data_IF_095719921831
#
_entry.id   IF_095719921831
#
_cell.length_a   1.000
_cell.length_b   1.000
_cell.length_c   1.000
_cell.angle_alpha   90.00
_cell.angle_beta   90.00
_cell.angle_gamma   90.00
#
_symmetry.space_group_name_H-M   'P 1'
#
loop_
_entity.id
_entity.type
_entity.pdbx_description
1 polymer ?
#
# COMPACT_ATOMS: atom_id res chain seq x y z
N UNK A 1 -2.75 -11.54 11.28
CA UNK A 1 -3.60 -10.25 11.36
C UNK A 1 -4.85 -10.42 11.42
N UNK A 2 -5.05 -9.40 12.25
CA UNK A 2 -7.00 -9.44 12.16
C UNK A 2 -7.00 -11.09 12.86
N UNK A 3 -8.23 -11.57 12.29
CA UNK A 3 -8.44 -13.39 12.89
C UNK A 3 -8.02 -13.83 12.24
N UNK A 4 -6.93 -14.18 11.20
CA UNK A 4 -5.71 -14.65 11.00
C UNK A 4 -5.33 -15.34 11.77
N UNK A 5 -5.34 -16.80 11.41
CA UNK A 5 -4.53 -18.24 11.87
C UNK A 5 -3.66 -18.40 11.51
N UNK A 6 -2.01 -18.47 11.88
CA UNK A 6 -0.75 -19.54 10.79
C UNK A 6 0.17 -18.58 11.57
N UNK A 7 1.26 -18.95 10.41
CA UNK A 7 2.59 -18.49 10.25
C UNK A 7 2.59 -17.08 10.00
N UNK A 8 3.29 -16.35 9.94
CA UNK A 8 3.69 -14.94 9.32
C UNK A 8 4.72 -14.90 8.16
N UNK A 9 4.02 -14.60 7.07
CA UNK A 9 4.90 -14.69 5.85
C UNK A 9 5.68 -13.91 5.77
N UNK A 10 7.16 -13.84 6.04
CA UNK A 10 8.13 -12.85 5.89
C UNK A 10 9.07 -12.74 4.73
N UNK A 11 8.56 -12.53 3.63
CA UNK A 11 8.90 -12.40 2.72
C UNK A 11 7.15 -12.16 1.63
N UNK A 12 7.63 -11.06 0.71
CA UNK A 12 6.62 -10.38 -0.04
C UNK A 12 5.78 -11.45 -1.07
N UNK A 13 7.09 -12.20 -1.69
CA UNK A 13 6.79 -13.33 -2.80
C UNK A 13 5.47 -14.51 -1.32
N UNK A 14 5.31 -14.75 -0.59
CA UNK A 14 5.15 -15.35 0.70
C UNK A 14 3.69 -14.67 0.53
N UNK A 15 3.22 -13.52 0.81
CA UNK A 15 2.56 -13.19 1.22
C UNK A 15 1.26 -12.90 -0.12
N UNK A 16 2.17 -12.87 -1.45
CA UNK A 16 1.49 -12.69 -2.80
C UNK A 16 1.01 -14.48 -2.97
N UNK A 17 1.65 -15.10 -2.30
CA UNK A 17 1.33 -16.50 -2.46
C UNK A 17 -0.39 -17.11 -1.64
N UNK A 18 -0.02 -16.26 -0.57
CA UNK A 18 -1.19 -16.63 0.17
C UNK A 18 -2.30 -15.62 -0.20
N UNK A 19 -2.10 -14.58 -0.61
CA UNK A 19 -3.11 -13.50 -1.46
C UNK A 19 -3.56 -14.94 -2.76
N UNK A 20 -3.18 -15.11 -3.32
CA UNK A 20 -3.38 -15.98 -4.52
C UNK A 20 -3.79 -17.60 -4.37
N UNK A 21 -3.92 -17.64 -3.04
CA UNK A 21 -4.35 -19.24 -2.31
C UNK A 21 -6.18 -18.67 -1.90
N UNK A 22 -5.92 -17.16 -1.33
CA UNK A 22 -7.48 -17.03 -0.55
C UNK A 22 -8.13 -16.75 -2.06
N UNK A 23 -7.59 -15.97 -3.05
CA UNK A 23 -8.79 -15.63 -4.14
C UNK A 23 -9.32 -16.52 -4.51
N UNK A 24 -8.34 -17.84 -4.56
CA UNK A 24 -8.83 -19.37 -5.52
C UNK A 24 -9.90 -19.92 -4.72
N UNK A 25 -9.36 -19.81 -3.02
CA UNK A 25 -10.13 -20.37 -2.00
C UNK A 25 -11.44 -19.74 -2.31
N UNK A 26 -11.71 -18.50 -2.43
CA UNK A 26 -13.52 -17.67 -2.55
C UNK A 26 -13.89 -18.11 -3.76
N UNK A 27 -12.88 -19.11 -4.97
CA UNK A 27 -13.95 -18.92 -5.60
C UNK A 27 -14.24 -18.15 -7.10
N UNK A 28 -13.11 -16.93 -6.91
CA UNK A 28 -13.43 -15.90 -7.89
C UNK A 28 -12.40 -16.15 -9.26
N UNK A 29 -13.13 -15.79 -10.32
CA UNK A 29 -11.78 -16.50 -11.62
C UNK A 29 -11.31 -14.73 -11.59
N UNK A 30 -12.19 -13.63 -11.31
CA UNK A 30 -10.71 -12.21 -11.62
C UNK A 30 -11.63 -11.80 -10.62
N UNK A 31 -10.49 -10.55 -10.20
CA UNK A 31 -10.67 -9.93 -8.85
C UNK A 31 -9.61 -8.21 -9.48
N UNK A 32 -10.48 -7.50 -8.64
CA UNK A 32 -9.27 -6.15 -9.35
C UNK A 32 -8.99 -6.21 -7.54
N UNK A 33 -7.66 -5.66 -7.59
CA UNK A 33 -6.53 -5.40 -6.61
C UNK A 33 -7.12 -3.42 -6.37
N UNK A 34 -7.09 -3.44 -5.15
CA UNK A 34 -6.05 -2.07 -4.16
C UNK A 34 -5.17 -2.45 -3.37
N UNK A 35 -3.72 -2.09 -4.16
CA UNK A 35 -2.26 -2.48 -2.94
C UNK A 35 -2.27 -0.95 -2.37
N UNK A 36 -2.02 -0.58 -1.29
CA UNK A 36 -1.55 0.10 -0.28
C UNK A 36 -0.25 -0.35 0.53
N UNK A 37 1.18 0.55 -0.06
CA UNK A 37 2.13 0.30 0.40
C UNK A 37 3.15 -0.69 0.23
N UNK A 38 3.32 -1.86 1.67
CA UNK A 38 3.58 -2.81 1.06
C UNK A 38 2.15 -3.69 0.72
N UNK A 39 0.97 -3.66 0.62
CA UNK A 39 0.00 -4.14 -0.40
C UNK A 39 0.25 -3.65 -1.58
N UNK A 40 1.00 -2.47 -2.06
CA UNK A 40 1.31 -2.66 -3.17
C UNK A 40 2.27 -3.52 -3.99
N UNK A 41 3.23 -3.66 -2.84
CA UNK A 41 4.85 -4.79 -3.14
C UNK A 41 3.98 -6.42 -3.49
N UNK A 42 2.92 -6.53 -2.72
CA UNK A 42 2.42 -8.07 -2.33
C UNK A 42 1.25 -7.38 -3.97
N UNK A 43 0.84 -6.91 -4.45
CA UNK A 43 0.21 -6.59 -5.48
C UNK A 43 0.84 -6.58 -7.15
N UNK A 44 2.17 -6.04 -6.73
CA UNK A 44 2.95 -6.45 -8.14
C UNK A 44 3.56 -7.52 -8.32
N UNK A 45 3.76 -8.76 -7.06
CA UNK A 45 4.32 -9.86 -7.08
C UNK A 45 2.93 -10.70 -7.49
N UNK A 46 2.00 -10.47 -7.50
CA UNK A 46 0.68 -10.88 -7.63
C UNK A 46 0.61 -10.42 -9.11
N UNK A 47 0.64 -9.59 -9.96
CA UNK A 47 0.68 -9.48 -11.13
C UNK A 47 1.72 -10.30 -11.68
N UNK A 48 2.66 -10.51 -11.06
CA UNK A 48 4.12 -11.73 -11.74
C UNK A 48 3.47 -13.03 -11.76
N UNK A 49 3.18 -13.82 -10.54
CA UNK A 49 2.92 -14.95 -10.35
C UNK A 49 1.51 -15.54 -10.59
N UNK A 50 0.47 -14.86 -11.03
CA UNK A 50 -1.07 -14.96 -11.40
C UNK A 50 -1.56 -14.18 -11.93
N UNK A 51 -1.19 -13.53 -12.95
CA UNK A 51 -1.79 -12.43 -14.13
C UNK A 51 -3.33 -12.47 -13.93
N UNK A 52 -3.65 -13.71 -14.88
CA UNK A 52 -4.91 -14.41 -14.75
C UNK A 52 -5.64 -13.51 -14.01
N UNK A 53 -5.36 -14.05 -12.80
CA UNK A 53 -6.58 -13.48 -11.75
C UNK A 53 -6.92 -12.23 -11.62
N UNK A 54 -6.32 -11.36 -12.43
CA UNK A 54 -6.43 -9.91 -12.06
C UNK A 54 -7.34 -9.07 -13.42
N UNK A 55 -7.83 -8.69 -13.09
CA UNK A 55 -8.87 -7.88 -13.55
C UNK A 55 -8.18 -6.35 -13.89
N UNK A 56 -8.07 -5.33 -12.81
CA UNK A 56 -7.61 -4.38 -12.78
C UNK A 56 -6.16 -3.65 -11.20
N UNK A 57 -5.55 -2.91 -11.26
CA UNK A 57 -5.14 -3.01 -10.42
C UNK A 57 -5.03 -1.10 -9.92
N UNK A 58 -5.13 -1.00 -8.93
CA UNK A 58 -4.73 0.52 -8.04
C UNK A 58 -3.78 0.05 -7.20
N UNK A 59 -2.32 1.31 -7.27
CA UNK A 59 -1.21 0.88 -6.90
C UNK A 59 -1.27 2.61 -5.98
N UNK A 60 -1.49 2.23 -4.55
CA UNK A 60 -1.37 3.89 -3.80
C UNK A 60 -0.14 3.36 -3.11
N UNK A 61 0.98 4.80 -2.82
CA UNK A 61 2.05 5.39 -2.13
C UNK A 61 2.76 3.42 -2.10
N UNK A 62 3.62 3.01 -3.39
CA UNK A 62 4.45 2.01 -3.42
C UNK A 62 5.71 2.73 -4.39
N UNK A 63 6.31 1.89 -4.03
CA UNK A 63 7.40 1.95 -5.18
C UNK A 63 8.15 0.23 -5.37
N UNK A 64 8.83 0.22 -6.74
CA UNK A 64 9.49 -0.34 -7.43
C UNK A 64 10.39 -1.58 -6.61
N UNK A 65 10.59 -3.46 -6.68
CA UNK A 65 11.60 -3.77 -6.54
C UNK A 65 12.83 -3.01 -7.11
N UNK A 66 13.79 -3.61 -6.06
CA UNK A 66 15.25 -3.08 -5.85
C UNK A 66 15.22 -1.47 -5.70
N UNK A 67 14.32 -0.78 -5.28
CA UNK A 67 13.98 0.74 -4.81
C UNK A 67 14.59 0.92 -3.67
N UNK A 68 15.92 1.24 -3.09
CA UNK A 68 16.93 1.35 -2.17
C UNK A 68 16.58 2.41 -1.53
N UNK A 69 15.25 3.28 -1.89
CA UNK A 69 15.07 4.91 -1.19
C UNK A 69 13.67 3.77 -0.42
N UNK A 70 13.57 2.46 -0.34
CA UNK A 70 12.30 1.88 0.43
C UNK A 70 13.25 1.36 1.90
N UNK A 71 14.45 1.31 1.41
CA UNK A 71 15.03 0.32 2.96
C UNK A 71 14.95 2.00 4.48
N UNK A 72 14.37 3.28 4.03
CA UNK A 72 14.16 4.41 4.66
C UNK A 72 12.99 3.92 5.66
N UNK A 73 11.74 2.95 5.09
CA UNK A 73 10.42 2.96 5.40
C UNK A 73 10.70 2.23 7.04
N UNK A 74 11.48 1.37 7.40
CA UNK A 74 11.56 0.75 8.56
C UNK A 74 12.04 2.23 9.41
N UNK A 75 13.52 3.19 9.17
CA UNK A 75 13.42 4.02 9.91
C UNK A 75 12.64 5.23 10.39
N UNK A 76 11.77 5.23 9.01
CA UNK A 76 10.78 6.95 9.30
C UNK A 76 9.58 5.80 10.44
N UNK A 77 9.53 4.15 10.35
CA UNK A 77 8.39 3.63 11.23
C UNK A 77 8.79 3.85 12.44
N UNK A 78 10.17 3.47 12.63
CA UNK A 78 10.66 3.68 14.39
C UNK A 78 10.63 4.41 14.87
N UNK A 79 10.26 5.97 13.67
CA UNK A 79 10.43 7.17 14.51
C UNK A 79 9.09 8.06 14.69
N UNK A 80 8.52 7.81 13.63
CA UNK A 80 7.01 7.69 14.29
C UNK A 80 5.78 7.06 15.35
N UNK A 81 6.43 5.36 15.69
CA UNK A 81 6.40 5.16 16.61
C UNK A 81 6.56 5.36 18.08
N UNK A 82 8.31 5.66 17.47
CA UNK A 82 8.57 6.24 19.17
C UNK A 82 8.07 7.97 19.24
N UNK A 83 7.72 8.91 18.11
CA UNK A 83 7.40 10.20 18.25
C UNK A 83 5.46 10.21 19.07
N UNK A 84 4.77 8.79 18.26
CA UNK A 84 3.25 8.45 18.79
C UNK A 84 3.01 7.96 20.22
N UNK A 85 4.23 7.41 20.50
CA UNK A 85 4.14 7.12 21.89
C UNK A 85 4.86 8.06 23.07
N UNK A 86 5.39 8.70 22.60
CA UNK A 86 5.60 9.83 23.69
C UNK A 86 3.87 11.01 23.60
N UNK A 87 3.71 11.25 22.24
CA UNK A 87 2.52 12.36 21.89
C UNK A 87 1.67 11.47 22.24
N UNK A 88 1.37 10.12 23.34
CA UNK A 88 0.23 9.51 22.67
C UNK A 88 -1.14 9.61 22.23
N UNK A 89 -0.61 9.48 20.93
CA UNK A 89 -1.15 9.39 19.32
C UNK A 89 -1.16 8.07 19.12
N UNK A 90 -2.32 7.48 17.93
CA UNK A 90 -1.81 6.66 16.86
C UNK A 90 -1.02 6.39 15.93
N UNK A 91 0.15 5.96 15.95
CA UNK A 91 1.10 6.37 14.61
C UNK A 91 0.84 6.29 13.24
N UNK A 92 -0.14 5.89 13.15
CA UNK A 92 -0.93 6.39 11.40
C UNK A 92 -0.98 7.73 11.29
N UNK A 93 -1.24 8.42 12.30
CA UNK A 93 -1.32 10.14 12.18
C UNK A 93 0.25 10.60 11.79
N UNK A 94 0.68 10.18 12.11
CA UNK A 94 2.44 10.60 11.42
C UNK A 94 2.72 9.95 10.43
N UNK A 95 2.47 8.43 10.34
CA UNK A 95 2.74 7.67 8.93
C UNK A 95 2.12 8.61 8.24
N UNK A 96 1.05 8.78 8.17
CA UNK A 96 0.42 8.69 6.29
C UNK A 96 -0.17 10.25 6.05
N UNK A 97 -0.12 11.00 7.50
CA UNK A 97 -0.65 12.99 7.07
C UNK A 97 0.71 13.78 7.18
N UNK A 98 1.08 14.43 6.27
CA UNK A 98 1.86 15.27 6.25
C UNK A 98 1.68 16.68 7.61
N UNK A 99 2.42 17.48 8.12
CA UNK A 99 2.63 18.23 8.51
C UNK A 99 2.00 19.79 8.62
N UNK A 100 1.32 19.66 7.26
CA UNK A 100 0.55 21.14 6.95
C UNK A 100 -1.37 20.90 7.88
N UNK A 101 -1.18 22.00 8.49
CA UNK A 101 -2.38 22.01 9.31
C UNK A 101 -3.85 21.32 8.82
N UNK A 102 -3.95 21.66 7.24
CA UNK A 102 -5.06 20.64 6.72
C UNK A 102 -4.88 19.19 6.82
N UNK A 103 -3.82 18.71 6.38
CA UNK A 103 -3.47 17.16 6.81
C UNK A 103 -3.37 16.75 8.50
N UNK A 104 -3.24 17.59 9.39
CA UNK A 104 -3.31 17.36 10.92
C UNK A 104 -4.95 17.15 10.79
N UNK A 105 -5.59 18.03 10.22
CA UNK A 105 -7.23 17.95 10.87
C UNK A 105 -7.65 16.71 10.34
N UNK A 106 -7.55 16.41 8.93
CA UNK A 106 -7.97 14.83 8.28
C UNK A 106 -7.64 13.78 8.57
N UNK A 107 -5.55 13.64 9.65
CA UNK A 107 -5.83 12.83 10.31
C UNK A 107 -6.20 12.49 11.63
N UNK A 108 -6.18 13.93 12.10
CA UNK A 108 -7.60 12.93 13.57
C UNK A 108 -8.62 12.58 13.10
N UNK A 109 -9.62 13.47 12.19
CA UNK A 109 -10.59 12.40 11.22
C UNK A 109 -10.72 11.63 11.16
N UNK A 110 -9.20 11.00 10.44
CA UNK A 110 -8.77 9.79 10.07
C UNK A 110 -9.20 8.76 10.87
N UNK A 111 -7.92 8.99 12.30
CA UNK A 111 -8.78 8.28 13.71
C UNK A 111 -9.42 7.70 14.08
N UNK A 112 -10.27 9.86 14.39
CA UNK A 112 -11.36 9.07 14.73
C UNK A 112 -12.99 8.39 14.65
N UNK A 113 -12.70 8.28 12.67
CA UNK A 113 -13.65 7.48 12.35
C UNK A 113 -13.01 5.99 12.49
N UNK A 114 -11.70 5.75 12.25
CA UNK A 114 -11.20 4.17 12.70
C UNK A 114 -11.55 3.52 14.08
N UNK A 115 -11.73 4.88 15.11
CA UNK A 115 -11.80 4.33 16.45
C UNK A 115 -13.14 4.30 16.76
N UNK A 116 -14.30 4.71 15.63
CA UNK A 116 -15.32 4.06 15.94
C UNK A 116 -15.86 2.43 16.12
N UNK A 117 -15.77 1.82 15.30
CA UNK A 117 -15.32 0.88 14.95
C UNK A 117 -15.13 -0.41 16.33
N UNK A 118 -16.86 -0.55 16.35
CA UNK A 118 -17.30 -1.69 17.64
C UNK A 118 -16.18 -2.92 18.11
N UNK A 119 -15.98 -4.02 16.60
CA UNK A 119 -15.50 -5.22 16.51
C UNK A 119 -14.14 -4.95 15.92
N UNK A 120 -12.93 -4.53 16.82
CA UNK A 120 -11.84 -4.41 16.47
C UNK A 120 -10.68 -6.08 16.42
N UNK A 121 -9.85 -5.85 15.32
CA UNK A 121 -9.23 -7.25 15.20
C UNK A 121 -8.12 -6.79 17.02
N UNK A 122 -7.39 -8.10 17.18
CA UNK A 122 -6.42 -8.01 17.82
C UNK A 122 -5.27 -7.20 17.50
N UNK A 123 -4.34 -6.36 18.50
CA UNK A 123 -3.08 -5.22 17.82
C UNK A 123 -2.26 -6.09 17.41
N UNK A 124 -1.70 -5.44 16.61
CA UNK A 124 -0.61 -6.08 15.64
C UNK A 124 0.22 -6.21 16.87
N UNK A 125 1.15 -7.66 16.84
CA UNK A 125 1.82 -8.12 17.54
C UNK A 125 3.94 -7.51 16.65
N UNK A 126 4.37 -7.04 17.79
CA UNK A 126 5.45 -6.80 17.35
C UNK A 126 6.54 -7.36 16.50
N UNK A 127 6.29 -9.12 16.61
CA UNK A 127 7.10 -10.00 15.72
C UNK A 127 6.33 -10.12 14.34
N UNK A 128 5.38 -9.70 14.21
CA UNK A 128 4.33 -9.27 12.82
C UNK A 128 5.13 -8.01 12.25
N UNK A 129 5.01 -7.13 12.72
CA UNK A 129 5.34 -5.57 12.74
C UNK A 129 7.07 -6.09 12.03
N UNK A 130 7.98 -6.83 12.96
CA UNK A 130 9.39 -6.83 12.31
C UNK A 130 9.76 -7.53 11.47
N UNK A 131 8.71 -8.71 10.98
CA UNK A 131 8.25 -9.81 9.83
C UNK A 131 8.46 -8.80 8.45
N UNK A 132 7.36 -7.83 8.54
CA UNK A 132 7.11 -7.40 7.39
C UNK A 132 7.96 -6.28 7.10
N UNK A 133 8.48 -5.51 8.04
CA UNK A 133 9.77 -4.50 8.05
C UNK A 133 10.70 -5.01 7.25
N UNK A 134 11.48 -6.53 7.58
CA UNK A 134 12.07 -7.52 6.96
C UNK A 134 11.78 -7.87 5.46
N UNK A 135 10.05 -8.28 5.45
CA UNK A 135 9.80 -8.51 3.85
C UNK A 135 10.32 -6.99 3.28
N UNK A 136 9.89 -5.60 3.64
CA UNK A 136 9.72 -4.53 3.02
C UNK A 136 12.08 -4.47 2.67
N UNK A 137 12.17 -4.54 3.36
CA UNK A 137 13.80 -4.24 3.31
C UNK A 137 14.48 -5.22 2.15
N UNK A 138 13.88 -6.15 2.69
CA UNK A 138 14.14 -7.64 1.18
C UNK A 138 13.67 -7.44 -0.13
N UNK A 139 12.71 -6.66 0.03
CA UNK A 139 11.75 -6.30 -1.62
C UNK A 139 12.74 -4.57 -1.84
N UNK A 140 13.27 -3.99 -1.07
CA UNK A 140 14.27 -3.02 -1.55
C UNK A 140 15.49 -3.19 -2.17
N UNK A 141 16.01 -4.54 -1.56
CA UNK A 141 17.24 -4.78 -2.24
C UNK A 141 17.20 -6.23 -3.24
N UNK A 142 15.95 -6.54 -3.81
CA UNK A 142 15.77 -7.42 -4.95
C UNK A 142 15.60 -6.98 -6.36
N UNK A 143 16.13 -7.85 -7.06
CA UNK A 143 16.19 -7.27 -8.71
C UNK A 143 15.20 -6.54 -9.18
N UNK A 144 15.28 -5.68 -9.48
CA UNK A 144 13.46 -4.61 -10.39
C UNK A 144 12.80 -6.02 -11.34
N UNK A 145 12.02 -5.89 -11.28
CA UNK A 145 10.59 -6.39 -11.95
C UNK A 145 10.47 -6.39 -13.21
N UNK A 146 10.82 -6.78 -13.94
CA UNK A 146 9.85 -6.72 -15.49
C UNK A 146 8.76 -7.09 -15.76
N UNK A 147 8.03 -5.77 -16.03
CA UNK A 147 6.88 -5.34 -16.30
C UNK A 147 6.30 -5.73 -17.77
N UNK A 148 7.18 -5.76 -18.80
CA UNK A 148 7.07 -5.35 -20.44
C UNK A 148 5.62 -6.80 -20.68
N UNK A 149 5.40 -7.81 -20.00
CA UNK A 149 4.85 -8.59 -20.54
C UNK A 149 2.82 -8.23 -19.79
N UNK A 150 3.28 -7.20 -18.66
CA UNK A 150 2.13 -6.76 -17.96
C UNK A 150 0.88 -6.18 -18.91
N UNK A 151 0.18 -6.56 -19.23
CA UNK A 151 -0.92 -5.75 -20.23
C UNK A 151 -2.25 -5.33 -19.22
N UNK A 152 -1.79 -5.55 -17.92
CA UNK A 152 -3.02 -5.05 -17.23
C UNK A 152 -3.39 -3.46 -17.29
N UNK A 153 -5.06 -3.00 -16.73
CA UNK A 153 -4.71 -1.21 -16.37
C UNK A 153 -4.20 -1.01 -15.21
N UNK A 154 -3.43 -0.53 -14.71
CA UNK A 154 -3.08 -0.36 -13.60
C UNK A 154 -2.79 1.26 -13.57
N UNK A 155 -3.64 1.84 -11.92
CA UNK A 155 -3.68 2.85 -11.77
C UNK A 155 -2.91 3.22 -10.48
N UNK A 156 -1.09 4.19 -10.88
CA UNK A 156 -0.83 4.57 -9.60
C UNK A 156 -1.44 5.69 -9.06
N UNK A 157 -1.50 5.85 -7.69
CA UNK A 157 -1.91 6.87 -6.96
C UNK A 157 -0.78 7.00 -5.89
N UNK A 158 -0.56 8.45 -5.79
CA UNK A 158 0.57 8.80 -4.67
C UNK A 158 0.14 10.55 -4.05
N UNK A 159 1.38 10.83 -2.53
CA UNK A 159 1.15 12.20 -2.49
C UNK A 159 2.42 12.43 -2.78
N UNK A 160 2.42 13.89 -2.98
CA UNK A 160 3.77 14.76 -3.39
C UNK A 160 4.42 14.60 -2.36
N UNK A 161 3.74 14.57 -1.17
CA UNK A 161 4.29 14.73 0.64
C UNK A 161 4.95 13.70 1.05
N UNK A 162 4.34 12.31 0.28
CA UNK A 162 4.76 10.73 0.85
C UNK A 162 6.39 10.92 1.15
N UNK A 163 6.62 11.17 2.34
CA UNK A 163 8.11 10.58 2.68
C UNK A 163 8.70 9.19 2.90
N UNK A 164 7.21 8.44 3.34
CA UNK A 164 8.07 6.97 3.14
C UNK A 164 7.92 6.42 2.09
N UNK A 165 7.02 6.14 1.14
CA UNK A 165 7.26 6.04 -0.60
C UNK A 165 7.26 7.24 -1.46
N UNK A 166 8.22 7.97 -1.38
CA UNK A 166 8.05 9.09 -2.47
C UNK A 166 7.40 8.69 -3.89
N UNK A 167 6.88 9.95 -4.40
CA UNK A 167 6.18 9.34 -5.50
C UNK A 167 7.08 9.32 -6.54
N UNK A 168 8.35 9.92 -6.51
CA UNK A 168 8.90 9.17 -7.56
C UNK A 168 9.69 7.36 -7.85
N UNK A 169 9.03 6.67 -6.86
CA UNK A 169 8.41 5.07 -7.17
C UNK A 169 7.70 5.07 -7.85
N UNK A 170 6.36 5.97 -8.18
CA UNK A 170 4.93 5.67 -8.55
C UNK A 170 5.67 6.17 -9.79
N UNK A 171 5.87 7.54 -9.95
CA UNK A 171 6.63 7.57 -11.97
C UNK A 171 7.34 6.33 -12.22
N UNK A 172 8.38 6.02 -11.76
CA UNK A 172 9.43 4.78 -12.32
C UNK A 172 8.40 3.52 -12.70
N UNK A 173 7.67 3.62 -11.63
CA UNK A 173 6.90 2.14 -11.77
C UNK A 173 5.47 2.46 -13.18
N UNK A 174 5.20 3.88 -13.05
CA UNK A 174 4.36 4.22 -14.30
C UNK A 174 4.79 3.99 -15.79
N UNK A 175 6.35 4.42 -15.89
CA UNK A 175 7.22 4.60 -17.12
C UNK A 175 7.04 2.85 -17.61
N UNK A 176 7.24 1.92 -16.38
CA UNK A 176 7.81 0.57 -16.79
C UNK A 176 6.47 -0.21 -17.57
N UNK A 177 5.24 0.41 -17.42
CA UNK A 177 3.89 -0.41 -17.48
C UNK A 177 3.05 0.16 -18.57
N UNK A 178 2.73 -0.28 -19.66
CA UNK A 178 1.98 -0.26 -21.10
C UNK A 178 1.05 0.68 -20.63
N UNK A 179 -0.27 0.20 -19.65
CA UNK A 179 -1.05 0.48 -19.91
C UNK A 179 -1.52 0.80 -18.84
N UNK A 180 -0.52 1.77 -17.91
CA UNK A 180 -0.29 2.77 -16.64
C UNK A 180 -1.29 4.17 -16.38
N UNK A 181 -1.69 4.81 -15.53
CA UNK A 181 -1.91 6.08 -15.69
C UNK A 181 -1.45 6.22 -14.03
N UNK A 182 -1.19 7.46 -13.46
CA UNK A 182 -0.59 8.05 -12.79
C UNK A 182 -1.42 9.60 -12.09
N UNK A 183 -2.02 9.51 -10.90
CA UNK A 183 -2.36 10.80 -10.09
C UNK A 183 -1.59 10.89 -8.89
N UNK A 184 -0.61 12.14 -9.20
CA UNK A 184 -0.29 12.60 -7.41
C UNK A 184 -1.15 13.97 -6.90
N UNK A 185 -1.47 13.24 -5.72
CA UNK A 185 -2.89 14.26 -4.71
C UNK A 185 -1.67 15.10 -4.25
N UNK A 186 -2.03 16.41 -4.52
CA UNK A 186 -1.44 17.57 -3.91
C UNK A 186 -1.38 17.36 -2.73
N UNK A 187 -0.42 18.24 -1.56
CA UNK A 187 -0.77 18.32 0.06
C UNK A 187 -0.53 17.06 0.56
N UNK A 188 -0.57 15.57 -0.14
CA UNK A 188 -0.92 14.55 0.29
C UNK A 188 0.35 14.00 0.59
N UNK A 189 0.25 13.32 1.94
CA UNK A 189 1.10 11.83 2.32
C UNK A 189 1.15 10.59 1.83
N UNK A 190 1.66 9.80 2.77
CA UNK A 190 1.98 8.15 2.46
C UNK A 190 0.14 7.55 2.42
N UNK A 191 -0.31 8.65 3.19
CA UNK A 191 -2.29 8.12 3.66
C UNK A 191 -3.30 9.28 2.09
N UNK A 192 -2.40 9.36 1.29
CA UNK A 192 -3.34 9.87 0.13
C UNK A 192 -4.36 9.89 -0.38
N UNK A 193 -4.71 8.11 -0.25
CA UNK A 193 -6.32 7.91 -0.14
C UNK A 193 -7.37 7.97 0.43
N UNK A 194 -6.43 7.96 2.22
CA UNK A 194 -7.74 8.53 2.67
C UNK A 194 -7.63 9.86 3.49
N UNK A 195 -7.21 10.67 2.71
CA UNK A 195 -6.84 11.99 2.86
C UNK A 195 -7.51 12.85 2.12
N UNK A 196 -7.89 12.35 0.91
CA UNK A 196 -8.74 12.30 -0.30
C UNK A 196 -9.62 11.42 -0.69
N UNK A 197 -10.29 10.88 0.53
CA UNK A 197 -11.31 9.60 0.39
C UNK A 197 -12.07 9.61 -0.57
N UNK A 198 -13.13 10.92 -0.56
CA UNK A 198 -14.14 11.02 -1.55
C UNK A 198 -13.62 11.14 -2.90
N UNK A 199 -12.58 11.83 -3.14
CA UNK A 199 -12.43 12.07 -4.53
C UNK A 199 -11.50 10.66 -5.14
N UNK A 200 -10.49 9.80 -4.05
CA UNK A 200 -10.45 8.62 -4.35
C UNK A 200 -11.32 7.81 -4.69
N UNK A 201 -12.46 7.72 -3.93
CA UNK A 201 -13.31 6.51 -3.80
C UNK A 201 -14.17 6.95 -5.42
N UNK A 202 -14.53 7.98 -5.80
CA UNK A 202 -15.43 8.30 -6.69
C UNK A 202 -14.44 7.88 -8.22
N UNK A 203 -13.15 8.04 -8.32
CA UNK A 203 -12.45 8.04 -9.56
C UNK A 203 -11.61 6.39 -9.54
N UNK A 204 -11.55 5.97 -7.90
CA UNK A 204 -11.57 4.24 -8.16
C UNK A 204 -12.67 3.32 -9.00
N UNK A 205 -13.76 4.00 -8.15
CA UNK A 205 -15.34 3.38 -8.92
C UNK A 205 -14.90 3.49 -10.11
N UNK A 206 -15.01 4.91 -10.76
CA UNK A 206 -15.10 4.54 -12.25
C UNK A 206 -13.65 3.63 -13.05
N UNK A 207 -12.46 3.64 -12.31
CA UNK A 207 -11.54 3.21 -12.98
C UNK A 207 -11.89 1.34 -12.83
N UNK A 208 -12.17 0.92 -12.09
CA UNK A 208 -12.64 -0.23 -11.96
C UNK A 208 -14.04 -0.73 -13.09
N UNK A 209 -15.24 0.10 -13.24
CA UNK A 209 -16.65 -0.16 -13.35
C UNK A 209 -16.34 0.51 -15.67
N UNK A 210 -15.10 1.31 -15.63
CA UNK A 210 -15.15 1.77 -16.98
C UNK A 210 -14.88 0.68 -17.86
N UNK A 211 -15.67 0.41 -19.16
CA UNK A 211 -15.86 -0.02 -20.22
C UNK A 211 -14.87 -0.66 -20.56
N UNK A 212 -14.60 -1.86 -21.37
CA UNK A 212 -13.17 -2.21 -21.49
C UNK A 212 -12.63 -1.56 -22.82
#
# INVERSE_FOLDING_TARGET
MGASTGQVADSIEEMARDTVAFIRAMGYEKVHLLGLSLGGFVTQEILRIAPELIARVILAGTGPKGDRGIERVARITYYDMFRAFWTRRDPRYYLFFPESSEAKVLGQAFIARTNERVNRDEPIKISVLLAQLRAVRSWAKGEPQDFSEVNHRVWFVNGDNDRMLPSAGSYDLSDRLPNATLIIYEGAGHGAIFQRADLFARQATTFYLADK
#
